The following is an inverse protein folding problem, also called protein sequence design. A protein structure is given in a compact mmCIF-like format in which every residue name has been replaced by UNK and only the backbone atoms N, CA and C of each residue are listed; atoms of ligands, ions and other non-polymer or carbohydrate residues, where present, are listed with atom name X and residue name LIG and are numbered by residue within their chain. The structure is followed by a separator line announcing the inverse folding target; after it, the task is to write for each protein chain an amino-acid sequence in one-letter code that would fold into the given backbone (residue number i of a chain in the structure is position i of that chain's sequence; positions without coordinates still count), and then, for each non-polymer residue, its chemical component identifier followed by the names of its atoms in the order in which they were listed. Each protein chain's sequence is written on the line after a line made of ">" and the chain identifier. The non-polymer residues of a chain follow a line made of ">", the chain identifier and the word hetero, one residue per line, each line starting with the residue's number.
data_IF_887565295394
#
_entry.id   IF_887565295394
#
_cell.length_a   1.000
_cell.length_b   1.000
_cell.length_c   1.000
_cell.angle_alpha   90.00
_cell.angle_beta   90.00
_cell.angle_gamma   90.00
#
_symmetry.space_group_name_H-M   'P 1'
#
loop_
_entity.id
_entity.type
_entity.pdbx_description
1 polymer ?
#
# COMPACT_ATOMS: atom_id res chain seq x y z
N UNK A 1 6.70 -4.00 -3.91
CA UNK A 1 4.92 -3.86 -4.24
C UNK A 1 4.90 -4.03 -5.89
N UNK A 2 4.66 -5.04 -6.37
CA UNK A 2 4.33 -5.04 -7.91
C UNK A 2 3.11 -5.19 -8.08
N UNK A 3 2.91 -4.72 -9.36
CA UNK A 3 1.20 -4.63 -9.91
C UNK A 3 0.93 -5.81 -11.25
N UNK A 4 0.13 -6.51 -11.24
CA UNK A 4 0.37 -6.93 -12.51
C UNK A 4 -1.28 -7.37 -12.85
N UNK A 5 -1.86 -6.70 -14.20
CA UNK A 5 -3.22 -7.11 -14.59
C UNK A 5 -4.18 -6.08 -13.93
N UNK A 6 -4.17 -6.49 -12.71
CA UNK A 6 -5.34 -6.24 -11.63
C UNK A 6 -4.80 -6.86 -10.03
N UNK A 7 -3.70 -7.56 -9.87
CA UNK A 7 -3.40 -8.59 -8.85
C UNK A 7 -1.90 -7.72 -8.38
N UNK A 8 -1.82 -7.34 -6.92
CA UNK A 8 -1.08 -6.93 -6.00
C UNK A 8 -0.10 -7.83 -5.19
N UNK A 9 1.31 -7.45 -5.20
CA UNK A 9 2.07 -8.02 -4.71
C UNK A 9 2.87 -7.61 -3.80
N UNK A 10 2.77 -7.80 -2.48
CA UNK A 10 4.04 -7.21 -1.12
C UNK A 10 4.71 -8.51 -1.12
N UNK A 11 6.46 -8.13 -1.44
CA UNK A 11 6.71 -9.18 -0.60
C UNK A 11 6.90 -10.59 -0.67
N UNK A 12 6.29 -10.43 -2.02
CA UNK A 12 5.72 -11.94 -2.63
C UNK A 12 4.37 -12.99 -2.28
N UNK A 13 3.70 -12.19 -1.64
CA UNK A 13 2.73 -12.10 -0.97
C UNK A 13 1.65 -11.63 -1.61
N UNK A 14 0.50 -12.28 -2.22
CA UNK A 14 -0.87 -11.63 -3.03
C UNK A 14 -1.71 -11.07 -1.97
N UNK A 15 -2.04 -9.66 -2.31
CA UNK A 15 -2.90 -9.04 -1.90
C UNK A 15 -4.15 -8.66 -2.36
N UNK A 16 -5.49 -9.11 -2.15
CA UNK A 16 -6.53 -8.29 -2.61
C UNK A 16 -6.62 -7.02 -2.54
N UNK A 17 -6.71 -6.69 -3.32
CA UNK A 17 -7.09 -4.76 -3.42
C UNK A 17 -8.86 -4.84 -4.12
N UNK A 18 -9.15 -3.67 -3.59
CA UNK A 18 -10.64 -3.66 -3.69
C UNK A 18 -10.04 -2.28 -5.21
N UNK A 19 -11.13 -2.09 -5.87
CA UNK A 19 -10.88 -1.29 -6.74
C UNK A 19 -10.69 0.41 -6.39
N UNK A 20 -11.26 0.55 -5.28
CA UNK A 20 -10.64 1.70 -4.77
C UNK A 20 -9.44 2.17 -4.60
N UNK A 21 -8.86 1.38 -3.90
CA UNK A 21 -7.56 1.43 -3.83
C UNK A 21 -6.42 1.31 -4.61
N UNK A 22 -7.05 0.75 -5.30
CA UNK A 22 -5.84 1.03 -6.67
C UNK A 22 -4.92 2.41 -7.39
N UNK A 23 -5.71 2.97 -6.80
CA UNK A 23 -4.77 4.96 -6.97
C UNK A 23 -4.02 4.89 -5.67
N UNK A 24 -4.46 4.28 -4.92
CA UNK A 24 -3.54 4.54 -3.49
C UNK A 24 -1.92 3.66 -3.53
N UNK A 25 -2.70 2.15 -3.98
CA UNK A 25 -1.67 1.35 -3.89
C UNK A 25 -0.26 1.27 -5.32
N UNK A 26 -0.76 2.05 -5.91
CA UNK A 26 -0.51 2.41 -7.12
C UNK A 26 0.66 3.70 -6.89
N UNK A 27 0.53 4.83 -6.36
CA UNK A 27 0.95 5.61 -5.95
C UNK A 27 2.41 5.06 -4.77
N UNK A 28 1.94 4.32 -3.94
CA UNK A 28 2.48 3.45 -2.68
C UNK A 28 3.74 2.55 -3.74
N UNK A 29 3.16 1.94 -4.23
CA UNK A 29 4.23 1.12 -5.24
C UNK A 29 5.17 1.89 -6.35
N UNK A 30 4.89 2.67 -7.15
CA UNK A 30 5.61 3.66 -8.12
C UNK A 30 6.30 4.95 -7.02
N UNK A 31 5.57 5.34 -6.13
CA UNK A 31 6.88 6.38 -5.51
C UNK A 31 7.44 5.86 -4.14
N UNK A 32 7.19 4.38 -3.44
CA UNK A 32 7.39 4.05 -2.22
C UNK A 32 6.76 5.24 -1.19
N UNK A 33 6.33 6.09 -1.25
CA UNK A 33 5.41 7.11 -0.25
C UNK A 33 4.03 7.23 -0.66
N UNK A 34 3.00 7.41 0.64
CA UNK A 34 1.92 8.35 0.57
C UNK A 34 2.15 9.91 1.09
N UNK A 35 1.65 10.61 0.30
CA UNK A 35 1.34 11.71 0.37
C UNK A 35 0.87 11.92 1.81
N UNK A 36 1.44 13.17 2.95
CA UNK A 36 0.08 13.20 3.73
C UNK A 36 -1.17 13.91 3.68
N UNK A 37 -1.86 13.79 4.10
CA UNK A 37 -3.57 13.82 4.07
C UNK A 37 -4.22 13.18 3.08
N UNK A 38 -3.51 12.12 2.34
CA UNK A 38 -4.19 10.96 1.55
C UNK A 38 -5.55 10.41 2.05
N UNK A 39 -6.39 10.27 1.93
CA UNK A 39 -7.45 10.01 2.24
C UNK A 39 -7.79 8.49 1.99
N UNK A 40 -8.04 7.72 3.17
CA UNK A 40 -7.60 6.29 2.70
C UNK A 40 -9.33 5.69 3.66
N UNK A 41 -9.25 4.45 2.74
CA UNK A 41 -10.75 4.05 3.60
C UNK A 41 -10.11 3.21 4.24
N UNK A 42 -10.99 2.97 5.92
CA UNK A 42 -11.11 2.04 6.46
C UNK A 42 -10.11 0.63 6.45
N UNK A 43 -10.52 0.29 5.50
CA UNK A 43 -10.18 -1.41 5.09
C UNK A 43 -8.09 -1.06 4.65
N UNK A 44 -8.32 -0.09 3.86
CA UNK A 44 -7.02 -0.27 3.43
C UNK A 44 -6.09 0.63 4.60
N UNK A 45 -6.66 1.47 5.67
CA UNK A 45 -5.31 1.66 6.33
C UNK A 45 -5.27 0.33 7.69
N UNK A 46 -6.22 -0.40 8.03
CA UNK A 46 -5.78 -1.63 8.40
C UNK A 46 -5.38 -2.52 7.46
N UNK A 47 -5.22 -2.75 6.49
CA UNK A 47 -3.92 -3.06 5.65
C UNK A 47 -2.77 -3.05 5.92
N UNK A 48 -2.57 -1.40 5.46
CA UNK A 48 -1.03 -0.58 5.61
C UNK A 48 -1.13 -0.42 7.27
N UNK A 49 -1.52 -0.72 7.73
CA UNK A 49 -1.36 -0.83 9.54
C UNK A 49 -1.17 -2.17 9.78
N UNK A 50 -1.82 -3.16 9.08
CA UNK A 50 -0.57 -4.69 9.24
C UNK A 50 0.44 -5.16 8.72
N UNK A 51 0.65 -4.21 7.25
CA UNK A 51 2.35 -3.84 6.26
C UNK A 51 3.38 -2.87 7.46
N UNK A 52 2.77 -2.21 8.21
CA UNK A 52 3.37 -1.92 9.15
C UNK A 52 3.89 -2.58 10.49
N UNK A 53 3.07 -3.11 10.92
CA UNK A 53 3.57 -4.08 12.06
C UNK A 53 3.91 -5.34 11.50
N UNK A 54 4.50 -5.58 9.94
CA UNK A 54 5.19 -6.80 9.44
C UNK A 54 6.61 -5.72 9.12
N UNK A 55 6.76 -4.97 9.66
CA UNK A 55 7.88 -4.21 9.23
C UNK A 55 8.39 -3.93 7.33
N UNK A 56 7.15 -3.82 6.78
CA UNK A 56 7.03 -3.61 5.48
C UNK A 56 7.09 -2.27 5.10
N UNK A 57 6.75 -1.88 5.87
CA UNK A 57 5.85 0.23 6.13
C UNK A 57 6.89 0.38 6.96
N UNK A 58 7.67 2.05 6.69
CA UNK A 58 8.33 2.64 7.72
C UNK A 58 7.51 4.01 7.78
N UNK A 59 7.03 4.77 8.91
CA UNK A 59 6.32 5.91 9.09
C UNK A 59 7.93 7.18 9.25
N UNK A 60 7.68 8.04 8.32
CA UNK A 60 8.36 9.09 8.37
C UNK A 60 9.46 8.82 7.97
N UNK A 61 9.76 7.77 7.16
CA UNK A 61 11.25 7.21 6.68
C UNK A 61 11.85 8.25 5.59
N UNK A 62 12.96 8.78 5.91
CA UNK A 62 13.13 9.88 5.12
C UNK A 62 14.05 9.17 3.51
N UNK A 63 13.84 9.02 2.32
CA UNK A 63 14.41 8.12 1.14
C UNK A 63 15.87 8.85 1.27
#
# INVERSE_FOLDING_TARGET
>A
MLCRRNRWYVNGERVEAEASWQQALRELADRRRLPPGTALEPALLQLLHQWYAAGYLLIGAQA
#
